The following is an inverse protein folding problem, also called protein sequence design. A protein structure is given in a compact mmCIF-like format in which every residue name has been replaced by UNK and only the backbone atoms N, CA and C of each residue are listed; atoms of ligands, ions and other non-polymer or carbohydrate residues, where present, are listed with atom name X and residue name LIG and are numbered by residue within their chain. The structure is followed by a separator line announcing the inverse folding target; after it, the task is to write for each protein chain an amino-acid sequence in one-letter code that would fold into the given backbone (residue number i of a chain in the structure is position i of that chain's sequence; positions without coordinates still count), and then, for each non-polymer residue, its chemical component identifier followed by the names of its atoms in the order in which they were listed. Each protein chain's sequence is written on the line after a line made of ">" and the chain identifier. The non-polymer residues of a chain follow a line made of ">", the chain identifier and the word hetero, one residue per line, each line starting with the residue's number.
data_IF_581079739461
#
_entry.id   IF_581079739461
#
_cell.length_a   1.000
_cell.length_b   1.000
_cell.length_c   1.000
_cell.angle_alpha   90.00
_cell.angle_beta   90.00
_cell.angle_gamma   90.00
#
_symmetry.space_group_name_H-M   'P 1'
#
loop_
_entity.id
_entity.type
_entity.pdbx_description
1 polymer ?
2 polymer ?
3 non-polymer ?
4 water ?
#
loop_
_entity_poly.entity_id
_entity_poly.type
_entity_poly.pdbx_seq_one_letter_code
_entity_poly.pdbx_strand_id
2 'polyribonucleotide' '(ATP)A' ?
#
# COMPACT_ATOMS: atom_id res chain seq x y z
N UNK A 1 8.48 28.69 -3.49
CA UNK A 1 7.57 27.81 -2.70
C UNK A 1 8.15 27.54 -1.32
N UNK A 2 7.42 26.77 -0.50
CA UNK A 2 7.69 26.76 0.93
C UNK A 2 8.81 25.82 1.35
N UNK A 3 9.16 24.85 0.51
CA UNK A 3 10.16 23.85 0.86
C UNK A 3 11.18 23.80 -0.27
N UNK A 4 12.43 23.67 0.11
CA UNK A 4 13.51 23.71 -0.86
C UNK A 4 13.59 22.39 -1.62
N UNK A 5 14.33 22.43 -2.73
CA UNK A 5 14.65 21.21 -3.47
C UNK A 5 15.21 20.14 -2.54
N UNK A 6 16.15 20.52 -1.67
CA UNK A 6 16.75 19.55 -0.78
C UNK A 6 15.74 18.98 0.21
N UNK A 7 14.82 19.80 0.72
CA UNK A 7 13.79 19.27 1.62
C UNK A 7 12.92 18.25 0.91
N UNK A 8 12.58 18.50 -0.36
CA UNK A 8 11.80 17.52 -1.11
C UNK A 8 12.59 16.23 -1.29
N UNK A 9 13.88 16.34 -1.59
CA UNK A 9 14.71 15.15 -1.71
C UNK A 9 14.68 14.36 -0.40
N UNK A 10 14.83 15.06 0.73
CA UNK A 10 14.82 14.36 2.01
C UNK A 10 13.50 13.62 2.23
N UNK A 11 12.38 14.28 1.91
CA UNK A 11 11.09 13.65 2.09
C UNK A 11 10.85 12.50 1.13
N UNK A 12 11.60 12.44 0.05
CA UNK A 12 11.40 11.41 -0.95
C UNK A 12 12.06 10.09 -0.59
N UNK A 13 12.84 10.05 0.48
CA UNK A 13 13.59 8.84 0.83
C UNK A 13 12.73 7.87 1.63
N UNK A 14 12.94 6.56 1.44
CA UNK A 14 12.27 5.59 2.32
C UNK A 14 12.78 5.76 3.74
N UNK A 15 11.88 5.61 4.70
CA UNK A 15 12.27 5.74 6.11
C UNK A 15 12.40 4.38 6.78
N UNK A 16 11.37 3.56 6.71
CA UNK A 16 11.42 2.17 7.16
C UNK A 16 11.53 1.27 5.94
N UNK A 17 12.33 0.20 6.06
CA UNK A 17 12.44 -0.75 4.96
C UNK A 17 12.58 -2.16 5.50
N UNK A 18 12.49 -3.13 4.58
CA UNK A 18 12.65 -4.54 4.96
C UNK A 18 14.04 -4.88 5.46
N UNK A 19 15.03 -4.00 5.26
CA UNK A 19 16.35 -4.22 5.83
C UNK A 19 16.38 -3.99 7.34
N UNK A 20 15.37 -3.32 7.88
CA UNK A 20 15.40 -2.94 9.27
C UNK A 20 15.34 -4.17 10.16
N UNK A 21 16.18 -4.19 11.20
CA UNK A 21 16.22 -5.32 12.12
C UNK A 21 14.85 -5.58 12.73
N UNK A 22 14.13 -4.53 13.14
CA UNK A 22 12.84 -4.73 13.79
C UNK A 22 11.79 -5.24 12.81
N UNK A 23 11.95 -4.96 11.51
CA UNK A 23 11.05 -5.53 10.52
C UNK A 23 11.37 -7.01 10.32
N UNK A 24 12.64 -7.34 10.11
CA UNK A 24 13.06 -8.73 10.01
C UNK A 24 12.57 -9.53 11.21
N UNK A 25 12.73 -8.98 12.41
CA UNK A 25 12.33 -9.71 13.62
C UNK A 25 10.84 -10.01 13.61
N UNK A 26 10.02 -9.02 13.25
CA UNK A 26 8.59 -9.26 13.18
C UNK A 26 8.27 -10.36 12.18
N UNK A 27 8.86 -10.29 10.97
CA UNK A 27 8.55 -11.30 9.96
C UNK A 27 8.97 -12.68 10.43
N UNK A 28 10.17 -12.80 11.00
CA UNK A 28 10.66 -14.10 11.46
C UNK A 28 9.74 -14.68 12.52
N UNK A 29 9.41 -13.89 13.54
CA UNK A 29 8.62 -14.41 14.65
C UNK A 29 7.22 -14.77 14.20
N UNK A 30 6.59 -13.91 13.40
CA UNK A 30 5.22 -14.16 12.96
C UNK A 30 5.19 -15.37 12.04
N UNK A 31 6.15 -15.46 11.13
CA UNK A 31 6.21 -16.61 10.22
C UNK A 31 6.27 -17.92 11.01
N UNK A 32 7.11 -17.97 12.05
CA UNK A 32 7.23 -19.19 12.84
C UNK A 32 5.89 -19.54 13.49
N UNK A 33 5.21 -18.54 14.05
CA UNK A 33 3.92 -18.79 14.70
C UNK A 33 2.91 -19.35 13.70
N UNK A 34 2.87 -18.79 12.48
CA UNK A 34 1.90 -19.25 11.49
C UNK A 34 2.26 -20.63 10.96
N UNK A 35 3.55 -20.88 10.70
CA UNK A 35 3.95 -22.18 10.18
C UNK A 35 3.65 -23.29 11.18
N UNK A 36 3.73 -22.98 12.48
CA UNK A 36 3.46 -24.01 13.49
C UNK A 36 2.06 -24.59 13.34
N UNK A 37 1.11 -23.79 12.88
CA UNK A 37 -0.25 -24.29 12.65
C UNK A 37 -0.50 -24.73 11.22
N UNK A 38 -0.01 -23.98 10.24
CA UNK A 38 -0.42 -24.16 8.86
C UNK A 38 0.61 -24.87 7.99
N UNK A 39 1.84 -25.00 8.45
CA UNK A 39 2.85 -25.69 7.66
C UNK A 39 2.97 -25.06 6.28
N UNK A 40 3.08 -25.92 5.27
CA UNK A 40 3.25 -25.46 3.90
C UNK A 40 1.94 -25.19 3.18
N UNK A 41 0.82 -25.23 3.90
CA UNK A 41 -0.48 -24.97 3.32
C UNK A 41 -0.74 -23.50 3.04
N UNK A 42 0.19 -22.63 3.42
CA UNK A 42 0.10 -21.19 3.15
C UNK A 42 1.34 -20.70 2.43
N UNK A 43 1.15 -19.64 1.64
CA UNK A 43 2.24 -18.82 1.15
C UNK A 43 2.24 -17.55 1.99
N UNK A 44 3.40 -17.18 2.52
CA UNK A 44 3.55 -15.93 3.27
C UNK A 44 4.37 -14.97 2.42
N UNK A 45 3.87 -13.74 2.28
CA UNK A 45 4.55 -12.73 1.48
C UNK A 45 4.14 -11.36 2.00
N UNK A 46 4.81 -10.33 1.51
CA UNK A 46 4.53 -8.98 1.95
C UNK A 46 3.69 -8.23 0.91
N UNK A 47 2.88 -7.31 1.41
CA UNK A 47 2.27 -6.30 0.54
C UNK A 47 2.42 -4.95 1.20
N UNK A 48 1.81 -3.92 0.62
CA UNK A 48 1.86 -2.63 1.23
C UNK A 48 3.23 -1.99 1.19
N UNK A 49 3.43 -1.04 2.10
CA UNK A 49 4.52 -0.09 1.97
C UNK A 49 5.89 -0.74 2.10
N UNK A 50 6.04 -1.80 2.89
CA UNK A 50 7.33 -2.48 2.92
C UNK A 50 7.59 -3.22 1.62
N UNK A 51 6.55 -3.80 1.03
CA UNK A 51 6.71 -4.50 -0.24
C UNK A 51 7.06 -3.52 -1.36
N UNK A 52 6.34 -2.41 -1.43
CA UNK A 52 6.49 -1.45 -2.51
C UNK A 52 7.53 -0.39 -2.22
N UNK A 53 8.13 -0.42 -1.03
CA UNK A 53 9.18 0.51 -0.61
C UNK A 53 8.70 1.96 -0.61
N UNK A 54 7.55 2.19 0.02
CA UNK A 54 6.97 3.53 0.09
C UNK A 54 6.76 4.01 1.53
N UNK A 55 7.52 3.48 2.50
CA UNK A 55 7.37 3.92 3.89
C UNK A 55 8.02 5.27 4.10
N UNK A 56 7.33 6.14 4.85
CA UNK A 56 7.86 7.47 5.14
C UNK A 56 7.82 7.77 6.63
N UNK A 57 7.57 6.76 7.45
CA UNK A 57 7.52 6.95 8.89
C UNK A 57 8.41 5.93 9.56
N UNK A 58 9.03 6.36 10.66
CA UNK A 58 9.89 5.46 11.41
C UNK A 58 9.05 4.36 12.04
N UNK A 59 9.62 3.15 12.10
CA UNK A 59 9.01 2.04 12.82
C UNK A 59 7.62 1.71 12.27
N UNK A 60 7.46 1.78 10.95
CA UNK A 60 6.15 1.57 10.35
C UNK A 60 5.68 0.12 10.49
N UNK A 61 4.36 -0.04 10.55
CA UNK A 61 3.77 -1.38 10.57
C UNK A 61 3.95 -2.08 9.23
N UNK A 62 4.14 -3.40 9.27
CA UNK A 62 4.34 -4.22 8.08
C UNK A 62 3.10 -5.08 7.84
N UNK A 63 2.74 -5.24 6.56
CA UNK A 63 1.58 -6.04 6.14
C UNK A 63 2.07 -7.39 5.63
N UNK A 64 1.81 -8.43 6.43
CA UNK A 64 2.23 -9.79 6.13
C UNK A 64 1.00 -10.56 5.67
N UNK A 65 1.02 -11.01 4.42
CA UNK A 65 -0.10 -11.75 3.85
C UNK A 65 0.13 -13.24 4.09
N UNK A 66 -0.91 -13.92 4.56
CA UNK A 66 -0.87 -15.37 4.74
C UNK A 66 -1.95 -15.96 3.84
N UNK A 67 -1.54 -16.45 2.67
CA UNK A 67 -2.47 -16.95 1.66
C UNK A 67 -2.62 -18.46 1.83
N UNK A 68 -3.79 -18.89 2.31
CA UNK A 68 -4.09 -20.29 2.46
C UNK A 68 -4.43 -20.80 1.07
N UNK A 69 -3.61 -21.68 0.53
CA UNK A 69 -3.69 -21.95 -0.89
C UNK A 69 -3.38 -23.40 -1.24
N UNK A 70 -3.55 -24.31 -0.28
CA UNK A 70 -3.26 -25.71 -0.50
C UNK A 70 -3.98 -26.27 -1.72
N UNK A 71 -5.18 -25.79 -2.01
CA UNK A 71 -5.93 -26.31 -3.15
C UNK A 71 -5.31 -25.91 -4.49
N UNK A 72 -4.63 -24.76 -4.53
CA UNK A 72 -4.05 -24.23 -5.75
C UNK A 72 -2.55 -24.51 -5.86
N UNK A 73 -1.85 -24.53 -4.74
CA UNK A 73 -0.41 -24.79 -4.67
C UNK A 73 -0.21 -25.92 -3.67
N UNK A 74 -0.60 -27.14 -4.04
CA UNK A 74 -0.53 -28.26 -3.09
C UNK A 74 0.91 -28.68 -2.80
N UNK A 75 1.02 -29.56 -1.81
CA UNK A 75 2.32 -30.09 -1.41
C UNK A 75 2.78 -31.11 -2.43
N UNK A 76 3.88 -30.80 -3.13
CA UNK A 76 4.40 -31.70 -4.13
C UNK A 76 5.02 -32.94 -3.46
N UNK A 96 -13.71 -25.55 4.31
CA UNK A 96 -12.84 -24.67 5.11
C UNK A 96 -13.05 -23.22 4.66
N UNK A 97 -13.87 -22.50 5.43
CA UNK A 97 -14.33 -21.18 5.04
C UNK A 97 -13.47 -20.09 5.68
N UNK A 98 -13.73 -18.85 5.30
CA UNK A 98 -12.85 -17.77 5.72
C UNK A 98 -12.94 -17.52 7.21
N UNK A 99 -14.14 -17.61 7.80
CA UNK A 99 -14.27 -17.35 9.23
C UNK A 99 -13.35 -18.27 10.02
N UNK A 100 -13.33 -19.57 9.66
CA UNK A 100 -12.47 -20.53 10.32
C UNK A 100 -11.01 -20.19 10.10
N UNK A 101 -10.66 -19.82 8.86
CA UNK A 101 -9.27 -19.44 8.57
C UNK A 101 -8.81 -18.29 9.46
N UNK A 102 -9.62 -17.24 9.55
CA UNK A 102 -9.19 -16.07 10.32
C UNK A 102 -9.13 -16.41 11.81
N UNK A 103 -10.08 -17.18 12.31
CA UNK A 103 -10.05 -17.59 13.71
C UNK A 103 -8.83 -18.44 14.01
N UNK A 104 -8.49 -19.37 13.10
CA UNK A 104 -7.33 -20.21 13.30
C UNK A 104 -6.04 -19.40 13.23
N UNK A 105 -6.01 -18.39 12.36
CA UNK A 105 -4.86 -17.50 12.27
C UNK A 105 -4.69 -16.73 13.57
N UNK A 106 -5.80 -16.19 14.10
CA UNK A 106 -5.73 -15.47 15.37
C UNK A 106 -5.24 -16.38 16.49
N UNK A 107 -5.70 -17.63 16.50
CA UNK A 107 -5.29 -18.58 17.53
C UNK A 107 -3.80 -18.88 17.43
N UNK A 108 -3.32 -19.15 16.20
CA UNK A 108 -1.90 -19.42 16.02
C UNK A 108 -1.06 -18.27 16.55
N UNK A 109 -1.50 -17.04 16.29
CA UNK A 109 -0.74 -15.88 16.74
C UNK A 109 -0.86 -15.69 18.24
N UNK A 110 -2.06 -15.86 18.79
CA UNK A 110 -2.24 -15.66 20.22
C UNK A 110 -1.45 -16.69 21.03
N UNK A 111 -1.29 -17.91 20.52
CA UNK A 111 -0.54 -18.92 21.26
C UNK A 111 0.88 -18.46 21.52
N UNK A 112 1.43 -17.63 20.63
CA UNK A 112 2.82 -17.16 20.74
C UNK A 112 2.89 -15.76 21.31
N UNK A 113 2.07 -14.84 20.82
CA UNK A 113 2.19 -13.43 21.14
C UNK A 113 1.18 -12.97 22.17
N UNK A 114 0.30 -13.86 22.63
CA UNK A 114 -0.66 -13.63 23.69
C UNK A 114 -1.31 -12.25 23.60
N UNK A 115 -1.06 -11.39 24.59
CA UNK A 115 -1.82 -10.15 24.71
C UNK A 115 -1.48 -9.12 23.65
N UNK A 116 -0.44 -9.35 22.84
CA UNK A 116 -0.13 -8.45 21.73
C UNK A 116 -1.03 -8.65 20.52
N UNK A 117 -1.87 -9.68 20.52
CA UNK A 117 -2.70 -10.00 19.36
C UNK A 117 -4.04 -9.30 19.49
N UNK A 118 -4.42 -8.56 18.45
CA UNK A 118 -5.71 -7.87 18.41
C UNK A 118 -6.36 -8.11 17.06
N UNK A 119 -7.54 -8.70 17.07
CA UNK A 119 -8.28 -8.88 15.84
C UNK A 119 -8.79 -7.53 15.33
N UNK A 120 -8.60 -7.28 14.05
CA UNK A 120 -9.08 -6.08 13.39
C UNK A 120 -10.03 -6.45 12.25
N UNK A 121 -10.62 -5.43 11.63
CA UNK A 121 -11.66 -5.67 10.64
C UNK A 121 -11.14 -6.46 9.44
N UNK A 122 -9.90 -6.18 9.02
CA UNK A 122 -9.36 -6.76 7.79
C UNK A 122 -8.10 -7.57 8.02
N UNK A 123 -7.69 -7.77 9.27
CA UNK A 123 -6.43 -8.45 9.56
C UNK A 123 -6.40 -8.83 11.03
N UNK A 124 -5.33 -9.52 11.42
CA UNK A 124 -4.99 -9.74 12.82
C UNK A 124 -3.74 -8.91 13.10
N UNK A 125 -3.83 -7.98 14.03
CA UNK A 125 -2.69 -7.16 14.38
C UNK A 125 -1.87 -7.85 15.45
N UNK A 126 -0.56 -7.85 15.27
CA UNK A 126 0.38 -8.33 16.28
C UNK A 126 1.21 -7.11 16.69
N UNK A 127 0.91 -6.56 17.87
CA UNK A 127 1.59 -5.37 18.32
C UNK A 127 3.07 -5.64 18.57
N UNK A 128 3.90 -4.69 18.16
CA UNK A 128 5.34 -4.81 18.30
C UNK A 128 5.82 -4.50 19.70
N UNK A 129 7.13 -4.37 19.82
CA UNK A 129 7.78 -4.11 21.10
C UNK A 129 9.13 -3.50 20.80
N UNK A 130 10.00 -3.45 21.81
CA UNK A 130 11.29 -2.79 21.65
C UNK A 130 12.10 -3.41 20.51
N UNK A 131 11.85 -4.68 20.18
CA UNK A 131 12.67 -5.39 19.22
C UNK A 131 11.95 -5.78 17.93
N UNK A 132 10.67 -5.43 17.76
CA UNK A 132 9.99 -5.78 16.54
C UNK A 132 8.91 -4.76 16.25
N UNK A 133 8.72 -4.47 14.95
CA UNK A 133 7.64 -3.61 14.54
C UNK A 133 6.31 -4.33 14.72
N UNK A 134 5.24 -3.55 14.74
CA UNK A 134 3.89 -4.08 14.65
C UNK A 134 3.64 -4.63 13.25
N UNK A 135 2.87 -5.69 13.20
CA UNK A 135 2.53 -6.34 11.94
C UNK A 135 1.03 -6.53 11.85
N UNK A 136 0.51 -6.34 10.64
CA UNK A 136 -0.85 -6.72 10.29
C UNK A 136 -0.74 -8.01 9.51
N UNK A 137 -1.34 -9.08 10.02
CA UNK A 137 -1.36 -10.37 9.34
C UNK A 137 -2.69 -10.50 8.60
N UNK A 138 -2.62 -10.74 7.30
CA UNK A 138 -3.79 -10.73 6.44
C UNK A 138 -4.03 -12.15 5.94
N UNK A 139 -4.81 -12.97 6.65
CA UNK A 139 -5.21 -14.27 6.07
C UNK A 139 -6.09 -14.06 4.85
N UNK A 140 -5.93 -14.92 3.86
CA UNK A 140 -6.67 -14.77 2.62
C UNK A 140 -6.59 -16.05 1.82
N UNK A 141 -7.35 -16.08 0.72
CA UNK A 141 -7.36 -17.17 -0.24
C UNK A 141 -6.92 -16.65 -1.61
N UNK A 142 -6.61 -17.59 -2.50
CA UNK A 142 -6.39 -17.27 -3.90
C UNK A 142 -7.66 -16.75 -4.53
N UNK A 143 -7.51 -15.73 -5.38
CA UNK A 143 -8.59 -15.16 -6.15
C UNK A 143 -8.24 -15.19 -7.63
N UNK A 144 -9.21 -15.55 -8.46
CA UNK A 144 -9.06 -15.42 -9.91
C UNK A 144 -10.24 -14.60 -10.43
N UNK A 145 -9.94 -13.57 -11.21
CA UNK A 145 -10.97 -12.70 -11.75
C UNK A 145 -10.58 -12.25 -13.15
N UNK A 146 -11.57 -12.14 -14.02
CA UNK A 146 -11.32 -11.64 -15.36
C UNK A 146 -11.18 -10.13 -15.35
N UNK A 147 -10.13 -9.65 -16.00
CA UNK A 147 -9.90 -8.23 -16.21
C UNK A 147 -10.35 -7.87 -17.62
N UNK A 148 -11.35 -6.99 -17.73
CA UNK A 148 -11.71 -6.49 -19.05
C UNK A 148 -10.66 -5.53 -19.59
N UNK A 149 -9.98 -4.81 -18.70
CA UNK A 149 -8.95 -3.87 -19.16
C UNK A 149 -7.88 -4.59 -19.96
N UNK A 150 -7.44 -5.75 -19.49
CA UNK A 150 -6.42 -6.54 -20.17
C UNK A 150 -6.96 -7.77 -20.87
N UNK A 151 -8.27 -8.02 -20.80
CA UNK A 151 -8.89 -9.18 -21.43
C UNK A 151 -8.17 -10.47 -21.05
N UNK A 152 -7.91 -10.63 -19.76
CA UNK A 152 -7.28 -11.85 -19.26
C UNK A 152 -7.78 -12.15 -17.87
N UNK A 153 -7.74 -13.43 -17.49
CA UNK A 153 -7.91 -13.80 -16.09
C UNK A 153 -6.65 -13.44 -15.33
N UNK A 154 -6.85 -12.84 -14.16
CA UNK A 154 -5.76 -12.43 -13.31
C UNK A 154 -5.89 -13.10 -11.94
N UNK A 155 -4.76 -13.42 -11.36
CA UNK A 155 -4.72 -14.05 -10.04
C UNK A 155 -4.26 -13.05 -9.00
N UNK A 156 -5.02 -12.97 -7.91
CA UNK A 156 -4.69 -12.16 -6.76
C UNK A 156 -5.11 -12.86 -5.49
N UNK A 157 -5.58 -12.09 -4.52
CA UNK A 157 -5.99 -12.63 -3.23
C UNK A 157 -7.37 -12.08 -2.89
N UNK A 158 -8.07 -12.82 -2.05
CA UNK A 158 -9.36 -12.38 -1.54
C UNK A 158 -9.52 -12.76 -0.08
N UNK A 159 -10.19 -11.89 0.65
CA UNK A 159 -10.56 -12.18 2.02
C UNK A 159 -11.83 -11.41 2.32
N UNK A 160 -12.35 -11.59 3.53
CA UNK A 160 -13.57 -10.93 3.95
C UNK A 160 -13.30 -10.14 5.22
N UNK A 161 -13.84 -8.92 5.27
CA UNK A 161 -13.73 -8.12 6.47
C UNK A 161 -14.79 -8.56 7.48
N UNK A 162 -14.57 -8.19 8.74
CA UNK A 162 -15.53 -8.55 9.78
C UNK A 162 -16.87 -7.86 9.56
N UNK A 163 -16.89 -6.72 8.85
CA UNK A 163 -18.15 -6.10 8.46
C UNK A 163 -18.66 -6.57 7.10
N UNK A 164 -18.20 -7.73 6.64
CA UNK A 164 -18.81 -8.57 5.58
C UNK A 164 -18.44 -8.17 4.16
N UNK A 165 -17.45 -7.31 3.97
CA UNK A 165 -17.03 -6.93 2.64
C UNK A 165 -16.08 -7.96 2.07
N UNK A 166 -16.24 -8.24 0.78
CA UNK A 166 -15.26 -9.01 0.04
C UNK A 166 -14.13 -8.07 -0.38
N UNK A 167 -12.93 -8.34 0.12
CA UNK A 167 -11.77 -7.52 -0.17
C UNK A 167 -10.88 -8.30 -1.13
N UNK A 168 -10.52 -7.68 -2.24
CA UNK A 168 -9.68 -8.32 -3.24
C UNK A 168 -8.49 -7.43 -3.52
N UNK A 169 -7.39 -8.04 -3.93
CA UNK A 169 -6.17 -7.30 -4.19
C UNK A 169 -5.34 -8.09 -5.18
N UNK A 170 -4.47 -7.36 -5.88
CA UNK A 170 -3.52 -7.93 -6.85
C UNK A 170 -2.14 -7.40 -6.49
N UNK A 171 -1.62 -7.80 -5.32
CA UNK A 171 -0.37 -7.20 -4.84
C UNK A 171 0.83 -7.48 -5.73
N UNK A 172 0.87 -8.61 -6.42
CA UNK A 172 2.03 -8.90 -7.25
C UNK A 172 2.08 -7.97 -8.45
N UNK A 173 0.94 -7.80 -9.13
CA UNK A 173 0.88 -6.91 -10.28
C UNK A 173 1.09 -5.45 -9.86
N UNK A 174 0.54 -5.06 -8.71
CA UNK A 174 0.81 -3.75 -8.15
C UNK A 174 2.30 -3.55 -7.93
N UNK A 175 2.95 -4.53 -7.28
CA UNK A 175 4.37 -4.45 -7.02
C UNK A 175 5.15 -4.29 -8.33
N UNK A 176 4.88 -5.17 -9.29
CA UNK A 176 5.70 -5.19 -10.50
C UNK A 176 5.50 -3.94 -11.34
N UNK A 177 4.26 -3.49 -11.50
CA UNK A 177 4.01 -2.31 -12.32
C UNK A 177 4.59 -1.05 -11.69
N UNK A 178 4.49 -0.93 -10.36
CA UNK A 178 5.05 0.24 -9.71
C UNK A 178 6.57 0.26 -9.80
N UNK A 179 7.19 -0.91 -9.65
CA UNK A 179 8.63 -0.99 -9.78
C UNK A 179 9.07 -0.64 -11.19
N UNK A 180 8.35 -1.14 -12.21
CA UNK A 180 8.68 -0.79 -13.58
C UNK A 180 8.59 0.72 -13.81
N UNK A 181 7.51 1.35 -13.32
CA UNK A 181 7.37 2.78 -13.55
C UNK A 181 8.48 3.55 -12.88
N UNK A 182 8.84 3.20 -11.64
CA UNK A 182 9.93 3.94 -11.00
C UNK A 182 11.24 3.74 -11.76
N UNK A 183 11.45 2.54 -12.28
CA UNK A 183 12.65 2.29 -13.05
C UNK A 183 12.71 3.10 -14.34
N UNK A 184 11.56 3.52 -14.87
CA UNK A 184 11.50 4.28 -16.10
C UNK A 184 11.47 5.78 -15.90
N UNK A 185 11.30 6.25 -14.66
CA UNK A 185 11.11 7.67 -14.38
C UNK A 185 12.24 8.24 -13.54
N UNK A 186 13.46 7.75 -13.73
CA UNK A 186 14.61 8.24 -12.97
C UNK A 186 14.40 8.05 -11.48
N UNK A 187 13.65 7.00 -11.11
CA UNK A 187 13.33 6.66 -9.72
C UNK A 187 12.38 7.68 -9.09
N UNK A 188 11.79 8.56 -9.89
CA UNK A 188 10.97 9.62 -9.34
C UNK A 188 9.54 9.21 -9.05
N UNK A 189 9.01 8.15 -9.70
CA UNK A 189 7.64 7.74 -9.39
C UNK A 189 7.47 7.48 -7.89
N UNK A 190 8.27 6.58 -7.31
CA UNK A 190 8.08 6.27 -5.90
C UNK A 190 8.53 7.43 -5.01
N UNK A 191 9.53 8.20 -5.44
CA UNK A 191 9.96 9.36 -4.67
C UNK A 191 8.84 10.38 -4.55
N UNK A 192 8.08 10.59 -5.63
CA UNK A 192 6.93 11.49 -5.57
C UNK A 192 5.80 10.91 -4.72
N UNK A 193 5.57 9.59 -4.80
CA UNK A 193 4.60 8.98 -3.89
C UNK A 193 4.99 9.25 -2.44
N UNK A 194 6.27 9.03 -2.12
CA UNK A 194 6.72 9.25 -0.75
C UNK A 194 6.53 10.70 -0.32
N UNK A 195 6.87 11.66 -1.18
CA UNK A 195 6.67 13.07 -0.82
C UNK A 195 5.20 13.31 -0.50
N UNK A 196 4.30 12.83 -1.36
CA UNK A 196 2.88 13.06 -1.15
C UNK A 196 2.36 12.35 0.09
N UNK A 197 2.92 11.19 0.44
CA UNK A 197 2.57 10.55 1.70
C UNK A 197 3.02 11.38 2.89
N UNK A 198 4.21 11.97 2.81
CA UNK A 198 4.67 12.87 3.87
C UNK A 198 3.70 14.04 4.02
N UNK A 199 3.33 14.65 2.90
CA UNK A 199 2.39 15.78 2.96
C UNK A 199 1.05 15.34 3.53
N UNK A 200 0.57 14.16 3.11
CA UNK A 200 -0.67 13.62 3.67
C UNK A 200 -0.60 13.53 5.19
N UNK A 201 0.46 12.93 5.74
CA UNK A 201 0.56 12.79 7.19
C UNK A 201 0.61 14.16 7.87
N UNK A 202 1.32 15.12 7.26
CA UNK A 202 1.39 16.46 7.83
C UNK A 202 0.02 17.14 7.84
N UNK A 203 -0.72 17.01 6.73
CA UNK A 203 -2.05 17.60 6.66
C UNK A 203 -2.99 16.94 7.65
N UNK A 204 -2.88 15.63 7.84
CA UNK A 204 -3.69 14.94 8.84
C UNK A 204 -3.33 15.44 10.24
N UNK A 205 -2.03 15.51 10.54
CA UNK A 205 -1.59 15.94 11.86
C UNK A 205 -2.04 17.36 12.16
N UNK A 206 -2.06 18.22 11.13
CA UNK A 206 -2.50 19.60 11.28
C UNK A 206 -4.01 19.75 11.34
N UNK A 207 -4.75 18.66 11.13
CA UNK A 207 -6.19 18.74 11.09
C UNK A 207 -6.76 19.34 9.83
N UNK A 208 -5.96 19.43 8.76
CA UNK A 208 -6.41 20.06 7.54
C UNK A 208 -7.23 19.13 6.68
N UNK A 209 -6.98 17.83 6.76
CA UNK A 209 -7.77 16.82 6.06
C UNK A 209 -8.04 15.67 7.01
N UNK A 210 -9.09 14.91 6.71
CA UNK A 210 -9.41 13.73 7.49
C UNK A 210 -8.37 12.65 7.24
N UNK A 211 -8.19 11.77 8.21
CA UNK A 211 -7.17 10.73 8.09
C UNK A 211 -7.52 9.69 7.05
N UNK A 212 -8.71 9.76 6.44
CA UNK A 212 -9.11 8.83 5.40
C UNK A 212 -9.51 9.51 4.09
N UNK A 213 -9.20 10.80 3.92
CA UNK A 213 -9.45 11.44 2.63
C UNK A 213 -8.78 10.65 1.52
N UNK A 214 -7.52 10.29 1.71
CA UNK A 214 -6.79 9.44 0.77
C UNK A 214 -5.97 8.43 1.55
N UNK A 215 -5.79 7.26 0.96
CA UNK A 215 -4.94 6.22 1.51
C UNK A 215 -3.63 6.19 0.73
N UNK A 216 -2.66 5.45 1.28
CA UNK A 216 -1.41 5.24 0.56
C UNK A 216 -1.66 4.59 -0.79
N UNK A 217 -2.54 3.59 -0.84
CA UNK A 217 -2.88 2.94 -2.10
C UNK A 217 -3.40 3.96 -3.10
N UNK A 218 -4.30 4.83 -2.65
CA UNK A 218 -4.89 5.82 -3.55
C UNK A 218 -3.83 6.75 -4.10
N UNK A 219 -2.93 7.23 -3.23
CA UNK A 219 -1.85 8.10 -3.68
C UNK A 219 -0.99 7.38 -4.71
N UNK A 220 -0.63 6.13 -4.43
CA UNK A 220 0.20 5.36 -5.35
C UNK A 220 -0.45 5.26 -6.72
N UNK A 221 -1.76 5.01 -6.75
CA UNK A 221 -2.46 4.88 -8.02
C UNK A 221 -2.55 6.22 -8.74
N UNK A 222 -2.81 7.31 -8.02
CA UNK A 222 -2.90 8.62 -8.66
C UNK A 222 -1.59 8.97 -9.36
N UNK A 223 -0.47 8.85 -8.64
CA UNK A 223 0.81 9.22 -9.24
C UNK A 223 1.15 8.27 -10.39
N UNK A 224 0.72 7.01 -10.29
CA UNK A 224 1.01 6.03 -11.32
C UNK A 224 0.46 6.45 -12.67
N UNK A 225 -0.66 7.18 -12.68
CA UNK A 225 -1.31 7.57 -13.92
C UNK A 225 -0.73 8.85 -14.52
N UNK A 226 0.21 9.50 -13.84
CA UNK A 226 0.91 10.64 -14.44
C UNK A 226 1.86 10.13 -15.49
N UNK A 227 1.83 10.61 -16.74
CA UNK A 227 2.71 10.06 -17.77
C UNK A 227 4.18 10.18 -17.40
N UNK A 228 4.94 9.19 -17.84
CA UNK A 228 6.37 9.14 -17.52
C UNK A 228 7.10 10.42 -17.91
N UNK A 229 6.69 11.07 -19.01
CA UNK A 229 7.41 12.25 -19.47
C UNK A 229 7.18 13.49 -18.60
N UNK A 230 6.41 13.37 -17.51
CA UNK A 230 6.28 14.46 -16.54
C UNK A 230 7.33 14.40 -15.45
N UNK A 231 8.09 13.30 -15.37
CA UNK A 231 9.10 13.12 -14.33
C UNK A 231 10.44 13.58 -14.88
N UNK A 232 10.99 14.64 -14.29
CA UNK A 232 12.13 15.35 -14.82
C UNK A 232 13.35 14.95 -14.01
N UNK A 233 14.28 14.27 -14.65
CA UNK A 233 15.48 13.81 -13.96
C UNK A 233 16.15 14.96 -13.22
N UNK A 234 16.40 14.75 -11.94
CA UNK A 234 17.13 15.70 -11.15
C UNK A 234 16.41 16.97 -10.77
N UNK A 235 15.11 17.06 -11.03
CA UNK A 235 14.34 18.26 -10.69
C UNK A 235 13.12 17.85 -9.89
N UNK A 236 13.28 17.79 -8.57
CA UNK A 236 12.19 17.32 -7.72
C UNK A 236 11.09 18.36 -7.64
N UNK A 237 11.47 19.64 -7.54
CA UNK A 237 10.47 20.69 -7.40
C UNK A 237 9.57 20.74 -8.63
N UNK A 238 10.17 20.70 -9.83
CA UNK A 238 9.35 20.79 -11.03
C UNK A 238 8.59 19.50 -11.29
N UNK A 239 9.20 18.34 -10.96
CA UNK A 239 8.49 17.09 -11.12
C UNK A 239 7.26 17.06 -10.24
N UNK A 240 7.41 17.46 -8.97
CA UNK A 240 6.29 17.45 -8.04
C UNK A 240 5.21 18.42 -8.50
N UNK A 241 5.61 19.58 -9.02
CA UNK A 241 4.64 20.50 -9.62
C UNK A 241 3.89 19.82 -10.75
N UNK A 242 4.63 19.16 -11.66
CA UNK A 242 4.00 18.48 -12.79
C UNK A 242 3.01 17.42 -12.31
N UNK A 243 3.39 16.65 -11.30
CA UNK A 243 2.54 15.57 -10.78
C UNK A 243 1.24 16.14 -10.23
N UNK A 244 1.35 17.15 -9.37
CA UNK A 244 0.15 17.72 -8.74
C UNK A 244 -0.76 18.33 -9.80
N UNK A 245 -0.19 19.14 -10.70
CA UNK A 245 -1.01 19.78 -11.73
C UNK A 245 -1.68 18.75 -12.61
N UNK A 246 -0.95 17.70 -13.01
CA UNK A 246 -1.53 16.70 -13.90
C UNK A 246 -2.70 15.98 -13.23
N UNK A 247 -2.53 15.53 -11.98
CA UNK A 247 -3.62 14.83 -11.31
C UNK A 247 -4.81 15.76 -11.12
N UNK A 248 -4.54 16.98 -10.65
CA UNK A 248 -5.60 17.97 -10.44
C UNK A 248 -6.40 18.18 -11.71
N UNK A 249 -5.72 18.45 -12.82
CA UNK A 249 -6.42 18.69 -14.08
C UNK A 249 -7.15 17.43 -14.55
N UNK A 250 -6.52 16.27 -14.41
CA UNK A 250 -7.16 15.02 -14.80
C UNK A 250 -8.45 14.79 -14.02
N UNK A 251 -8.46 15.15 -12.73
CA UNK A 251 -9.67 14.95 -11.93
C UNK A 251 -10.77 15.89 -12.39
N UNK A 252 -10.44 17.17 -12.67
CA UNK A 252 -11.45 18.07 -13.23
C UNK A 252 -11.95 17.56 -14.57
N UNK A 253 -11.12 16.80 -15.29
CA UNK A 253 -11.44 16.31 -16.62
C UNK A 253 -11.91 14.86 -16.65
N UNK A 254 -12.33 14.32 -15.51
CA UNK A 254 -13.07 13.06 -15.50
C UNK A 254 -12.22 11.91 -16.05
N UNK A 255 -10.94 11.90 -15.70
CA UNK A 255 -10.01 10.95 -16.31
C UNK A 255 -10.26 9.52 -15.83
N UNK A 256 -9.97 8.57 -16.72
CA UNK A 256 -10.09 7.15 -16.41
C UNK A 256 -8.72 6.61 -16.00
N UNK A 257 -8.43 6.70 -14.71
CA UNK A 257 -7.19 6.19 -14.14
C UNK A 257 -7.32 4.70 -13.87
N UNK A 258 -6.20 3.99 -14.02
CA UNK A 258 -6.15 2.59 -13.61
C UNK A 258 -5.55 2.48 -12.21
N UNK A 259 -5.81 1.35 -11.57
CA UNK A 259 -4.99 0.95 -10.43
C UNK A 259 -3.57 0.67 -10.94
N UNK A 260 -2.60 0.66 -10.03
CA UNK A 260 -1.24 0.33 -10.40
C UNK A 260 -1.18 -1.02 -11.09
N UNK A 261 -2.03 -1.96 -10.66
CA UNK A 261 -2.05 -3.29 -11.25
C UNK A 261 -2.47 -3.30 -12.72
N UNK A 262 -3.04 -2.20 -13.23
CA UNK A 262 -3.48 -2.06 -14.62
C UNK A 262 -4.55 -3.06 -15.02
N UNK A 263 -5.17 -3.73 -14.05
CA UNK A 263 -6.20 -4.71 -14.33
C UNK A 263 -7.59 -4.16 -14.11
N UNK A 264 -7.74 -3.12 -13.27
CA UNK A 264 -9.02 -2.58 -12.90
C UNK A 264 -8.90 -1.06 -12.79
N UNK A 265 -10.03 -0.40 -12.93
CA UNK A 265 -10.08 1.05 -12.90
C UNK A 265 -9.99 1.55 -11.46
N UNK A 266 -9.28 2.68 -11.29
CA UNK A 266 -9.20 3.28 -9.97
C UNK A 266 -10.56 3.76 -9.49
N UNK A 267 -11.31 4.40 -10.38
CA UNK A 267 -12.62 4.95 -10.03
C UNK A 267 -13.75 4.00 -10.45
N UNK A 268 -13.53 2.72 -10.12
CA UNK A 268 -14.51 1.66 -10.35
C UNK A 268 -15.71 1.83 -9.44
N UNK A 269 -16.85 1.30 -9.89
CA UNK A 269 -18.05 1.35 -9.04
C UNK A 269 -17.96 0.40 -7.84
N UNK A 270 -16.89 -0.38 -7.73
CA UNK A 270 -16.64 -1.14 -6.51
C UNK A 270 -15.96 -0.31 -5.42
N UNK A 271 -15.44 0.88 -5.77
CA UNK A 271 -14.67 1.65 -4.80
C UNK A 271 -15.41 2.91 -4.40
N UNK A 272 -15.48 3.21 -3.10
CA UNK A 272 -16.12 4.46 -2.68
C UNK A 272 -15.29 5.72 -2.87
N UNK A 273 -13.98 5.63 -3.12
CA UNK A 273 -13.18 6.84 -3.29
C UNK A 273 -13.50 7.47 -4.64
N UNK A 274 -13.37 8.78 -4.72
CA UNK A 274 -13.83 9.54 -5.88
C UNK A 274 -12.75 10.45 -6.42
N UNK A 275 -12.97 10.91 -7.67
CA UNK A 275 -12.10 11.93 -8.24
C UNK A 275 -12.12 13.21 -7.41
N UNK A 276 -13.25 13.53 -6.79
CA UNK A 276 -13.32 14.71 -5.94
C UNK A 276 -12.38 14.59 -4.75
N UNK A 277 -12.28 13.40 -4.16
CA UNK A 277 -11.31 13.19 -3.08
C UNK A 277 -9.90 13.53 -3.56
N UNK A 278 -9.54 13.04 -4.74
CA UNK A 278 -8.21 13.29 -5.28
C UNK A 278 -8.00 14.77 -5.61
N UNK A 279 -9.02 15.40 -6.20
CA UNK A 279 -8.93 16.83 -6.52
C UNK A 279 -8.71 17.65 -5.25
N UNK A 280 -9.50 17.40 -4.21
CA UNK A 280 -9.34 18.14 -2.99
C UNK A 280 -7.99 17.89 -2.35
N UNK A 281 -7.52 16.65 -2.38
CA UNK A 281 -6.20 16.35 -1.83
C UNK A 281 -5.10 17.08 -2.60
N UNK A 282 -5.17 17.07 -3.93
CA UNK A 282 -4.18 17.80 -4.72
C UNK A 282 -4.17 19.29 -4.38
N UNK A 283 -5.35 19.89 -4.23
CA UNK A 283 -5.43 21.29 -3.86
C UNK A 283 -4.76 21.53 -2.52
N UNK A 284 -5.04 20.68 -1.53
CA UNK A 284 -4.44 20.86 -0.21
C UNK A 284 -2.93 20.71 -0.28
N UNK A 285 -2.43 19.76 -1.09
CA UNK A 285 -1.00 19.62 -1.25
C UNK A 285 -0.40 20.86 -1.90
N UNK A 286 -1.02 21.33 -2.99
CA UNK A 286 -0.52 22.53 -3.67
C UNK A 286 -0.42 23.70 -2.72
N UNK A 287 -1.47 23.93 -1.92
CA UNK A 287 -1.48 25.06 -1.00
C UNK A 287 -0.42 24.89 0.09
N UNK A 288 -0.29 23.68 0.63
CA UNK A 288 0.67 23.43 1.69
C UNK A 288 2.09 23.64 1.19
N UNK A 289 2.38 23.16 -0.02
CA UNK A 289 3.72 23.26 -0.59
C UNK A 289 4.05 24.67 -1.04
N UNK A 290 3.05 25.49 -1.35
CA UNK A 290 3.32 26.87 -1.68
C UNK A 290 3.73 27.10 -3.10
N UNK A 291 3.35 26.20 -3.99
CA UNK A 291 3.56 26.42 -5.41
C UNK A 291 2.78 27.64 -5.89
N UNK A 292 3.35 28.32 -6.88
CA UNK A 292 2.76 29.53 -7.45
C UNK A 292 2.59 29.38 -8.95
X LIG D 1 0.68 -0.83 5.30
#
# INVERSE_FOLDING_TARGET
>A
MNFSEQQLINWSRPVSTTEDLKCQNAITQITAALRAKFGNRVTIFLQGSYRNNTNVRQNSDVDIVMRYDDAFYPDLQRLSESDKAIYNAQRTYSGYNFDELKADTEEALRNVFTTSVERKNKCIQVNGNSNRITADVIPCFVLKRFSTLQSVEAEGIKFYSDDNKEIISFPEQHYSNGTEKTNQTYRLYKRMVRILKVVNYRLIDDGEIADNLVSSFFIECLVYNVPNNQFISGNYTQTLRNVIVKIYEDMKNNADYTEVNRLFWLFSNRSPRTRQDALGFMQKCWNYLGYQ
>D hetero
1 MG MG
#
